data_IF_656796980580
#
_entry.id   IF_656796980580
#
_cell.length_a   1.000
_cell.length_b   1.000
_cell.length_c   1.000
_cell.angle_alpha   90.00
_cell.angle_beta   90.00
_cell.angle_gamma   90.00
#
_symmetry.space_group_name_H-M   'P 1'
#
loop_
_entity.id
_entity.type
_entity.pdbx_description
1 polymer ?
#
# COMPACT_ATOMS: atom_id res chain seq x y z
N UNK A 1 6.91 16.56 -16.53
CA UNK A 1 5.85 15.49 -17.48
C UNK A 1 5.49 14.66 -16.77
N UNK A 2 3.79 14.50 -16.17
CA UNK A 2 3.67 13.59 -15.55
C UNK A 2 3.49 12.22 -15.84
N UNK A 3 4.34 11.52 -15.48
CA UNK A 3 4.56 9.97 -15.70
C UNK A 3 3.41 8.97 -15.65
N UNK A 4 2.62 8.98 -16.83
CA UNK A 4 1.18 7.97 -16.92
C UNK A 4 1.12 6.80 -16.52
N UNK A 5 2.93 6.26 -16.24
CA UNK A 5 3.06 4.94 -16.18
C UNK A 5 4.13 4.88 -15.04
N UNK A 6 4.38 3.90 -14.26
CA UNK A 6 5.71 3.91 -13.64
C UNK A 6 5.38 2.32 -12.26
N UNK A 7 6.40 2.38 -11.35
CA UNK A 7 6.06 2.20 -10.46
C UNK A 7 5.91 2.60 -8.94
N UNK A 8 5.04 1.80 -7.76
CA UNK A 8 4.77 2.22 -6.52
C UNK A 8 5.93 1.24 -5.96
N UNK A 9 6.45 1.93 -4.96
CA UNK A 9 7.27 1.14 -4.20
C UNK A 9 6.31 1.02 -2.87
N UNK A 10 5.61 0.24 -1.80
CA UNK A 10 5.51 -0.07 -0.64
C UNK A 10 6.37 -1.06 0.20
N UNK A 11 6.71 -0.17 0.84
CA UNK A 11 7.59 -0.82 2.22
C UNK A 11 6.59 -0.89 3.25
N UNK A 12 6.11 -2.02 4.38
CA UNK A 12 4.89 -1.90 5.31
C UNK A 12 6.10 -2.49 6.20
N UNK A 13 5.60 -3.01 7.42
CA UNK A 13 5.67 -3.24 8.46
C UNK A 13 4.35 -3.12 9.50
N UNK A 14 3.87 -4.39 10.21
CA UNK A 14 2.69 -4.79 10.85
C UNK A 14 3.24 -5.67 11.80
N UNK A 15 4.64 -5.55 11.92
CA UNK A 15 4.60 -6.47 13.11
C UNK A 15 4.09 -7.63 13.56
N UNK A 16 3.72 -7.83 14.73
CA UNK A 16 3.24 -9.49 14.79
C UNK A 16 1.66 -9.94 14.88
N UNK A 17 0.84 -7.98 14.86
CA UNK A 17 -0.74 -8.34 14.79
C UNK A 17 -0.72 -8.11 13.36
N UNK A 18 -1.73 -8.94 12.80
CA UNK A 18 -1.83 -8.82 11.44
C UNK A 18 -2.32 -7.27 10.30
N UNK A 19 -2.31 -6.89 9.69
CA UNK A 19 -3.04 -5.32 9.06
C UNK A 19 -2.95 -5.57 7.79
N UNK A 20 -3.64 -5.04 7.61
CA UNK A 20 -4.01 -5.14 5.89
C UNK A 20 -4.08 -3.56 5.08
N UNK A 21 -3.09 -4.01 3.97
CA UNK A 21 -2.97 -2.92 3.19
C UNK A 21 -3.66 -2.37 1.75
N UNK A 22 -4.49 -2.08 0.90
CA UNK A 22 -4.84 -1.89 0.04
C UNK A 22 -4.35 -0.49 -0.77
N UNK A 23 -4.00 -0.22 -2.12
CA UNK A 23 -3.82 0.81 -2.61
C UNK A 23 -4.83 0.84 -4.29
N UNK A 24 -5.13 1.83 -4.12
CA UNK A 24 -5.94 2.20 -4.82
C UNK A 24 -5.81 3.15 -5.88
N UNK A 25 -5.56 3.24 -7.16
CA UNK A 25 -5.12 4.34 -8.24
C UNK A 25 -6.43 4.18 -9.03
N UNK A 26 -6.91 5.54 -9.43
CA UNK A 26 -7.79 5.80 -10.32
C UNK A 26 -9.42 5.18 -9.94
N UNK A 27 -9.41 4.98 -8.71
CA UNK A 27 -10.57 3.99 -8.16
C UNK A 27 -10.62 2.68 -8.43
N UNK A 28 -9.28 2.04 -9.00
CA UNK A 28 -8.74 0.69 -9.30
C UNK A 28 -8.20 -0.15 -7.95
N UNK A 29 -8.34 -0.75 -7.24
CA UNK A 29 -7.25 -1.42 -6.27
C UNK A 29 -6.51 -2.12 -7.23
N UNK A 30 -5.10 -1.93 -7.30
CA UNK A 30 -3.83 -2.50 -7.54
C UNK A 30 -2.98 -3.49 -6.95
N UNK A 31 -3.41 -3.03 -5.46
CA UNK A 31 -2.78 -4.16 -4.35
C UNK A 31 -4.00 -4.63 -3.63
N UNK A 32 -3.57 -5.24 -2.82
CA UNK A 32 -4.56 -5.60 -1.85
C UNK A 32 -3.53 -7.10 -0.72
N UNK A 33 -2.99 -6.69 0.22
CA UNK A 33 -1.98 -7.46 1.04
C UNK A 33 -2.94 -8.95 1.51
N UNK A 34 -3.84 -8.24 1.64
CA UNK A 34 -4.68 -9.21 2.75
C UNK A 34 -4.37 -8.36 4.33
N UNK A 35 -4.77 -9.61 5.28
CA UNK A 35 -4.25 -9.27 6.65
C UNK A 35 -2.93 -10.26 6.44
N UNK A 36 -1.57 -9.43 6.54
CA UNK A 36 -0.87 -10.45 6.88
C UNK A 36 0.21 -9.31 7.87
N UNK A 37 1.13 -10.10 8.36
CA UNK A 37 1.89 -10.04 9.95
C UNK A 37 3.81 -9.68 8.90
N UNK A 38 4.57 -9.00 9.65
CA UNK A 38 5.78 -8.64 9.80
C UNK A 38 6.26 -7.62 8.81
N UNK A 39 7.07 -7.50 7.91
CA UNK A 39 7.92 -6.57 7.03
C UNK A 39 7.95 -6.96 5.57
N UNK A 40 7.87 -6.28 4.62
CA UNK A 40 8.35 -6.65 3.12
C UNK A 40 8.13 -5.56 2.04
N UNK A 41 8.37 -5.44 1.55
CA UNK A 41 8.88 -4.48 0.33
C UNK A 41 8.16 -4.86 -1.38
N UNK A 42 7.06 -4.43 -1.73
CA UNK A 42 6.23 -4.65 -3.07
C UNK A 42 6.22 -3.62 -3.65
N UNK A 43 6.60 -4.26 -4.74
CA UNK A 43 6.68 -2.96 -5.97
C UNK A 43 5.34 -3.29 -7.32
N UNK A 44 5.00 -2.48 -7.35
CA UNK A 44 3.50 -2.22 -7.45
C UNK A 44 3.76 -1.62 -9.30
N UNK A 45 3.52 -1.99 -10.36
CA UNK A 45 3.17 -1.44 -11.73
C UNK A 45 2.01 -0.59 -11.88
N UNK A 46 1.93 0.74 -12.07
CA UNK A 46 0.94 1.08 -12.17
C UNK A 46 0.71 1.98 -13.50
N UNK A 47 -0.30 2.63 -14.64
CA UNK A 47 -0.51 2.98 -15.45
C UNK A 47 -2.29 3.93 -15.40
N UNK A 48 -2.08 4.82 -15.78
CA UNK A 48 -3.13 6.23 -15.82
C UNK A 48 -2.46 7.70 -15.85
N UNK A 49 -3.52 8.46 -15.80
CA UNK A 49 -3.37 10.15 -15.62
C UNK A 49 -3.06 10.73 -14.19
N UNK A 50 -3.30 10.23 -13.18
CA UNK A 50 -3.55 10.23 -11.72
C UNK A 50 -2.54 10.78 -11.16
N UNK A 51 -1.72 11.77 -10.32
CA UNK A 51 -0.52 11.42 -9.72
C UNK A 51 -0.27 11.65 -8.41
N UNK A 52 -2.07 10.52 -8.14
CA UNK A 52 -2.59 10.47 -6.49
C UNK A 52 -2.97 9.04 -6.69
N UNK A 53 -2.36 8.60 -5.74
CA UNK A 53 -2.78 6.99 -4.93
C UNK A 53 -2.98 6.82 -3.81
N UNK A 54 -4.31 6.54 -3.37
CA UNK A 54 -4.99 5.92 -2.49
C UNK A 54 -4.42 4.74 -1.33
N UNK A 55 -3.72 4.61 -0.46
CA UNK A 55 -3.95 4.27 0.83
C UNK A 55 -4.70 3.90 1.54
N UNK A 56 -4.87 2.44 1.92
CA UNK A 56 -6.32 2.12 3.08
C UNK A 56 -5.09 1.46 3.72
N UNK A 57 -4.99 2.11 5.16
CA UNK A 57 -5.20 0.61 6.09
C UNK A 57 -5.75 0.43 7.14
N UNK A 58 -6.51 -1.15 6.60
CA UNK A 58 -6.99 -1.64 7.60
C UNK A 58 -6.60 -2.54 8.86
N UNK A 59 -6.52 -1.61 9.80
CA UNK A 59 -6.15 -2.41 11.49
C UNK A 59 -7.27 -3.92 11.93
N UNK A 60 -6.34 -4.36 12.57
CA UNK A 60 -6.99 -5.66 13.02
C UNK A 60 -7.88 -5.47 14.31
N UNK A 61 -8.60 -6.12 14.55
CA UNK A 61 -9.43 -5.89 15.51
C UNK A 61 -9.20 -5.84 17.12
N UNK A 62 -7.64 -5.81 16.84
CA UNK A 62 -7.27 -5.47 18.25
C UNK A 62 -6.26 -4.26 18.62
N UNK A 63 -6.98 -3.59 19.81
CA UNK A 63 -6.34 -2.21 19.94
C UNK A 63 -4.84 -2.26 20.28
N UNK A 64 -4.36 -3.31 20.39
CA UNK A 64 -2.75 -3.10 20.44
C UNK A 64 -2.63 -3.32 19.17
N UNK A 65 -2.59 -3.07 17.89
CA UNK A 65 -2.21 -2.90 16.44
C UNK A 65 -1.35 -1.83 16.00
N UNK A 66 -0.33 -2.18 15.65
CA UNK A 66 0.49 -1.34 15.01
C UNK A 66 1.25 -1.44 13.25
N UNK A 67 1.31 -0.23 12.93
CA UNK A 67 1.93 -0.59 11.38
C UNK A 67 2.74 0.82 11.00
N UNK A 68 3.59 0.64 10.16
CA UNK A 68 4.01 1.72 9.87
C UNK A 68 4.69 1.11 7.93
N UNK A 69 4.46 2.53 6.99
CA UNK A 69 4.67 1.90 5.54
C UNK A 69 5.00 3.46 5.31
N UNK A 70 6.03 3.12 4.24
CA UNK A 70 6.71 4.34 3.30
C UNK A 70 6.01 3.94 1.69
N UNK A 71 6.16 5.13 0.94
CA UNK A 71 5.29 5.20 -0.28
C UNK A 71 6.01 5.72 -1.07
N UNK A 72 6.95 4.90 -2.33
CA UNK A 72 7.26 6.06 -2.93
C UNK A 72 7.02 5.51 -4.80
N UNK A 73 6.88 6.91 -4.93
CA UNK A 73 5.65 7.71 -6.32
C UNK A 73 7.61 7.45 -6.72
N UNK A 74 7.17 7.01 -8.72
CA UNK A 74 8.42 8.10 -9.71
C UNK A 74 7.94 9.73 -9.69
#
# INVERSE_FOLDING_TARGET
MSTNQGEITLEYETFQIPDRFQLIYEGRQILDTGFISGSNELTIPFSGRSGRVDVIVTGNQSDSTQWNYTLQCP
#
